data_IF_476517559021
#
_entry.id   IF_476517559021
#
_cell.length_a   1.000
_cell.length_b   1.000
_cell.length_c   1.000
_cell.angle_alpha   90.00
_cell.angle_beta   90.00
_cell.angle_gamma   90.00
#
_symmetry.space_group_name_H-M   'P 1'
#
loop_
_entity.id
_entity.type
_entity.pdbx_description
1 polymer ?
#
# COMPACT_ATOMS: atom_id res chain seq x y z
N UNK A 1 25.21 -6.24 2.87
CA UNK A 1 24.43 -5.79 2.24
C UNK A 1 23.42 -5.31 3.10
N UNK A 2 22.38 -4.26 3.23
CA UNK A 2 21.21 -4.25 3.77
C UNK A 2 19.79 -5.00 3.83
N UNK A 3 19.38 -5.18 5.41
CA UNK A 3 17.84 -5.99 5.88
C UNK A 3 16.97 -4.98 5.18
N UNK A 4 15.87 -5.74 4.08
CA UNK A 4 15.14 -5.23 3.61
C UNK A 4 13.73 -5.96 4.60
N UNK A 5 12.97 -5.03 5.22
CA UNK A 5 11.45 -5.18 5.70
C UNK A 5 10.66 -4.54 4.70
N UNK A 6 9.06 -5.06 4.89
CA UNK A 6 8.55 -4.85 4.19
C UNK A 6 6.60 -4.86 4.67
N UNK A 7 5.93 -3.71 4.98
CA UNK A 7 4.99 -3.51 5.80
C UNK A 7 3.36 -3.28 4.84
N UNK A 8 2.59 -3.97 4.97
CA UNK A 8 1.27 -3.92 4.56
C UNK A 8 0.36 -2.96 5.37
N UNK A 9 -0.25 -1.95 5.24
CA UNK A 9 -1.23 -0.82 5.80
C UNK A 9 -2.37 -0.56 5.10
N UNK A 10 -3.42 -0.83 6.21
CA UNK A 10 -4.46 -0.66 5.04
C UNK A 10 -5.26 0.60 5.73
N UNK A 11 -4.52 1.94 6.20
CA UNK A 11 -4.93 2.84 5.48
C UNK A 11 -3.59 3.44 5.65
N UNK A 12 -3.86 5.42 4.76
CA UNK A 12 -2.00 5.93 5.24
C UNK A 12 -2.66 6.30 6.52
N UNK A 13 -3.17 6.49 7.37
CA UNK A 13 -2.86 6.90 8.66
C UNK A 13 -2.57 6.04 9.33
N UNK A 14 -2.15 5.24 9.42
CA UNK A 14 -1.45 3.81 9.82
C UNK A 14 0.47 4.01 9.74
N UNK A 15 0.76 5.14 8.37
CA UNK A 15 1.95 5.33 8.38
C UNK A 15 2.40 6.46 8.75
N UNK A 16 3.93 6.84 8.79
CA UNK A 16 4.56 8.14 9.19
C UNK A 16 4.12 9.41 7.65
N UNK A 17 3.69 10.23 8.24
CA UNK A 17 3.29 11.00 6.89
C UNK A 17 4.79 12.04 6.15
N UNK A 18 5.42 12.09 7.77
CA UNK A 18 6.26 13.05 7.41
C UNK A 18 7.38 12.01 6.16
N UNK A 19 7.77 11.10 6.58
CA UNK A 19 8.53 9.88 6.48
C UNK A 19 8.06 9.27 4.42
N UNK A 20 7.32 9.38 4.54
CA UNK A 20 6.51 8.95 3.03
C UNK A 20 6.12 10.06 2.36
N UNK A 21 6.00 11.19 2.62
CA UNK A 21 6.45 12.24 1.75
C UNK A 21 7.42 12.80 1.43
N UNK A 22 8.29 12.44 2.47
CA UNK A 22 9.77 12.73 2.01
C UNK A 22 10.48 12.02 0.82
N UNK A 23 10.01 10.28 1.45
CA UNK A 23 10.27 9.43 0.26
C UNK A 23 9.71 10.12 -1.27
N UNK A 24 8.27 10.26 -1.18
CA UNK A 24 7.78 10.61 -2.31
C UNK A 24 8.15 12.23 -2.92
N UNK A 25 8.53 13.01 -2.27
CA UNK A 25 9.39 14.66 -2.40
C UNK A 25 10.24 14.75 -2.68
N UNK A 26 11.07 13.69 -2.46
CA UNK A 26 12.50 14.03 -2.45
C UNK A 26 13.72 13.06 -2.75
N UNK A 27 13.24 11.88 -3.02
CA UNK A 27 14.07 10.24 -2.79
C UNK A 27 13.47 9.27 -4.08
N UNK A 28 12.11 10.24 -4.66
CA UNK A 28 11.60 9.35 -5.78
C UNK A 28 11.56 10.08 -7.09
N UNK A 29 12.32 9.31 -8.16
CA UNK A 29 12.45 10.00 -8.92
C UNK A 29 11.02 10.16 -10.19
N UNK A 30 10.20 9.48 -9.42
CA UNK A 30 9.02 8.98 -10.29
C UNK A 30 7.73 9.44 -9.39
N UNK A 31 7.94 10.05 -8.29
CA UNK A 31 6.81 10.81 -7.28
C UNK A 31 6.21 11.54 -7.97
N UNK A 32 5.10 11.59 -7.55
CA UNK A 32 3.70 12.45 -7.76
C UNK A 32 2.74 12.59 -6.69
N UNK A 33 2.17 13.68 -7.03
CA UNK A 33 1.04 14.51 -5.85
C UNK A 33 0.08 13.60 -5.91
N UNK A 34 -0.01 12.30 -6.81
CA UNK A 34 -1.02 11.30 -6.42
C UNK A 34 -0.37 10.16 -5.50
N UNK A 35 0.62 10.18 -5.15
CA UNK A 35 1.14 9.36 -3.84
C UNK A 35 1.26 9.99 -2.67
N UNK A 36 1.16 11.89 -2.61
CA UNK A 36 1.34 12.30 -1.78
C UNK A 36 0.52 11.63 -0.39
N UNK A 37 0.77 11.66 1.28
CA UNK A 37 0.06 11.16 2.05
C UNK A 37 -1.29 11.95 1.89
N UNK A 38 -1.54 13.35 1.77
CA UNK A 38 -2.30 14.22 1.98
C UNK A 38 -3.65 13.86 0.78
N UNK A 39 -3.11 13.42 -0.65
CA UNK A 39 -3.89 12.97 -1.79
C UNK A 39 -4.86 11.86 -1.14
N UNK A 40 -4.14 10.79 -0.58
CA UNK A 40 -4.29 9.54 -0.51
C UNK A 40 -5.36 9.35 0.43
N UNK A 41 -5.18 10.22 1.69
CA UNK A 41 -6.21 10.22 2.91
C UNK A 41 -7.37 10.98 1.98
N UNK A 42 -7.29 11.87 1.45
CA UNK A 42 -8.43 12.07 0.84
C UNK A 42 -9.48 11.27 -0.21
N UNK A 43 -8.52 10.36 -1.20
CA UNK A 43 -8.98 9.59 -1.50
C UNK A 43 -9.56 8.64 -1.18
N UNK A 44 -9.03 7.95 0.37
CA UNK A 44 -9.42 7.27 1.35
C UNK A 44 -11.00 7.07 1.97
N UNK A 45 -10.68 8.61 2.05
CA UNK A 45 -11.81 9.28 2.41
C UNK A 45 -13.33 9.56 1.56
N UNK A 46 -13.03 9.97 0.31
CA UNK A 46 -14.00 10.19 -0.82
C UNK A 46 -14.29 8.72 -1.58
N UNK A 47 -13.37 7.54 -1.44
CA UNK A 47 -14.12 6.30 -2.22
C UNK A 47 -14.28 5.04 -1.47
N UNK A 48 -14.02 5.23 0.14
CA UNK A 48 -14.19 3.74 0.72
C UNK A 48 -13.68 3.08 0.04
N UNK A 49 -12.25 2.96 -0.09
CA UNK A 49 -11.30 2.10 -0.95
C UNK A 49 -10.94 1.00 0.33
N UNK A 50 -10.85 -0.29 0.15
CA UNK A 50 -10.36 -1.33 0.54
C UNK A 50 -8.36 -0.76 0.57
N UNK A 51 -7.81 -0.05 1.14
CA UNK A 51 -6.07 0.62 1.09
C UNK A 51 -5.26 -0.90 1.30
N UNK A 52 -4.22 -0.94 0.56
CA UNK A 52 -3.58 -2.31 0.78
C UNK A 52 -1.64 -1.01 0.56
N UNK A 53 -1.73 0.08 1.73
CA UNK A 53 -0.42 0.81 0.89
C UNK A 53 0.80 -0.14 1.31
N UNK A 54 2.30 -0.02 0.64
CA UNK A 54 3.26 -0.44 1.06
C UNK A 54 4.14 0.32 1.13
N UNK A 55 5.32 -0.37 2.62
CA UNK A 55 6.26 0.18 3.11
C UNK A 55 7.56 -0.82 2.96
N UNK A 56 8.61 -0.03 2.03
CA UNK A 56 9.69 -0.58 2.80
C UNK A 56 10.89 0.14 3.17
N UNK A 57 11.18 -0.53 4.31
CA UNK A 57 12.03 -0.21 5.53
C UNK A 57 14.03 -0.86 5.03
N UNK A 58 14.65 -0.15 4.95
CA UNK A 58 16.40 -0.69 4.67
C UNK A 58 17.18 -0.33 6.26
N UNK A 59 17.13 -1.50 6.75
CA UNK A 59 17.75 -1.36 7.90
C UNK A 59 17.08 -0.56 8.93
N UNK A 60 16.03 -0.53 9.19
CA UNK A 60 14.79 0.58 9.77
C UNK A 60 14.52 1.86 9.20
N UNK A 61 15.40 2.40 7.72
CA UNK A 61 14.76 3.54 7.06
C UNK A 61 14.34 3.48 5.88
N UNK A 62 12.82 4.28 5.92
CA UNK A 62 11.94 3.90 4.79
C UNK A 62 12.80 4.60 3.64
N UNK A 63 12.56 3.67 2.70
CA UNK A 63 13.03 3.83 1.18
C UNK A 63 12.26 3.68 0.22
N UNK A 64 11.04 2.91 0.46
CA UNK A 64 10.30 3.07 -0.81
C UNK A 64 8.72 2.81 -0.18
N UNK A 65 7.98 3.43 -1.16
CA UNK A 65 6.29 3.50 -0.66
C UNK A 65 5.44 3.49 -1.50
N UNK A 66 4.20 2.89 -1.96
CA UNK A 66 3.62 2.61 -2.93
C UNK A 66 1.99 2.43 -2.22
N UNK A 67 1.40 3.42 -2.84
CA UNK A 67 -0.45 3.76 -2.26
C UNK A 67 -0.78 2.66 -3.43
N UNK A 68 -1.88 1.60 -2.52
CA UNK A 68 -2.56 0.95 -3.51
C UNK A 68 -3.85 0.35 -3.24
N UNK A 69 -5.11 0.40 -3.61
CA UNK A 69 -6.18 -0.26 -3.03
C UNK A 69 -6.78 -0.85 -3.81
N UNK A 70 -7.89 -1.86 -3.31
CA UNK A 70 -8.45 -3.15 -3.93
C UNK A 70 -9.34 -2.95 -4.53
N UNK A 71 -9.89 -3.14 -5.41
CA UNK A 71 -11.06 -2.78 -6.17
C UNK A 71 -11.74 -4.01 -6.91
N UNK A 72 -12.96 -4.48 -6.55
CA UNK A 72 -13.93 -5.67 -7.82
C UNK A 72 -13.63 -4.25 -8.98
N UNK A 73 -13.56 -5.84 -9.85
CA UNK A 73 -13.61 -5.70 -11.29
C UNK A 73 -15.04 -5.88 -11.73
N UNK A 74 -15.53 -4.38 -12.25
CA UNK A 74 -17.09 -5.06 -12.79
C UNK A 74 -17.14 -5.84 -14.13
N UNK A 75 -17.70 -6.73 -14.04
CA UNK A 75 -18.09 -7.96 -15.56
C UNK A 75 -16.90 -8.58 -15.36
N UNK A 76 -16.18 -9.05 -14.61
CA UNK A 76 -14.82 -10.14 -15.30
C UNK A 76 -15.26 -11.37 -14.52
N UNK A 77 -15.33 -12.08 -15.55
CA UNK A 77 -15.34 -13.45 -15.29
C UNK A 77 -14.43 -14.29 -14.80
N UNK A 78 -13.51 -13.81 -14.10
CA UNK A 78 -11.95 -14.49 -13.79
C UNK A 78 -12.13 -15.04 -12.43
N UNK A 79 -12.48 -16.36 -13.02
CA UNK A 79 -12.29 -17.50 -12.02
C UNK A 79 -10.81 -17.78 -11.81
N UNK A 80 -9.96 -17.22 -9.97
CA UNK A 80 -9.15 -17.53 -9.21
C UNK A 80 -8.30 -18.86 -9.91
N UNK A 81 -7.70 -18.95 -10.44
CA UNK A 81 -6.77 -19.95 -11.19
C UNK A 81 -5.46 -21.04 -10.18
N UNK A 82 -5.60 -19.83 -9.08
CA UNK A 82 -4.44 -20.03 -8.61
C UNK A 82 -4.47 -21.10 -6.92
N UNK A 83 -3.74 -21.80 -6.07
CA UNK A 83 -4.58 -22.80 -4.84
C UNK A 83 -5.46 -21.96 -4.25
N UNK A 84 -6.85 -22.50 -3.74
CA UNK A 84 -7.06 -21.84 -2.77
C UNK A 84 -6.37 -22.37 -0.99
N UNK A 85 -6.26 -21.01 -0.75
CA UNK A 85 -6.24 -21.25 0.37
C UNK A 85 -7.02 -22.02 1.29
N UNK A 86 -6.81 -23.24 2.00
CA UNK A 86 -7.74 -23.95 2.51
C UNK A 86 -8.54 -23.30 3.52
N UNK A 87 -9.84 -23.32 3.68
CA UNK A 87 -10.04 -21.97 5.13
C UNK A 87 -9.66 -23.65 6.09
N UNK A 88 -9.75 -22.52 7.44
CA UNK A 88 -8.91 -23.18 8.81
C UNK A 88 -9.77 -24.23 8.91
N UNK A 89 -9.47 -25.06 9.02
CA UNK A 89 -10.64 -26.81 10.13
C UNK A 89 -11.02 -26.30 11.20
N UNK A 90 -12.33 -26.34 11.25
CA UNK A 90 -12.78 -26.17 12.31
C UNK A 90 -12.56 -27.02 13.23
N UNK A 91 -11.92 -27.01 14.62
CA UNK A 91 -11.38 -27.28 16.06
C UNK A 91 -12.64 -27.99 16.50
#
# INVERSE_FOLDING_TARGET
MPTYTTSVHESITEVNRREWNAVVAHQSDTGCVFERYEWIEAYEDATGAAARHVEVRADGTLVGVHPTFVRPLPGTPFRFLGPRNRAPTAS
#
